data_IF_324714223311
#
_entry.id   IF_324714223311
#
_cell.length_a   1.000
_cell.length_b   1.000
_cell.length_c   1.000
_cell.angle_alpha   90.00
_cell.angle_beta   90.00
_cell.angle_gamma   90.00
#
_symmetry.space_group_name_H-M   'P 1'
#
loop_
_entity.id
_entity.type
_entity.pdbx_description
1 polymer ?
#
# COMPACT_ATOMS: atom_id res chain seq x y z
N UNK A 1 -3.38 5.30 26.76
CA UNK A 1 -2.47 4.29 26.21
C UNK A 1 -2.60 3.27 25.65
N UNK A 2 -3.02 2.33 25.71
CA UNK A 2 -3.84 0.95 25.64
C UNK A 2 -4.63 0.99 24.29
N UNK A 3 -5.54 1.77 24.28
CA UNK A 3 -6.11 1.88 23.12
C UNK A 3 -5.73 2.33 21.94
N UNK A 4 -4.90 3.29 21.79
CA UNK A 4 -4.26 4.06 20.95
C UNK A 4 -3.30 2.90 20.51
N UNK A 5 -2.42 2.45 21.06
CA UNK A 5 -1.86 1.40 20.78
C UNK A 5 -1.82 0.06 19.95
N UNK A 6 -2.99 -0.33 20.85
CA UNK A 6 -3.95 -1.66 20.08
C UNK A 6 -4.03 -0.92 18.66
N UNK A 7 -4.99 0.50 18.03
CA UNK A 7 -5.67 0.60 17.14
C UNK A 7 -4.27 1.02 15.94
N UNK A 8 -3.35 1.23 16.28
CA UNK A 8 -1.83 1.54 15.94
C UNK A 8 -1.33 -0.43 14.81
N UNK A 9 -1.14 -0.63 16.16
CA UNK A 9 -0.79 -2.50 15.71
C UNK A 9 -1.84 -2.87 15.02
N UNK A 10 -3.66 -2.78 14.98
CA UNK A 10 -4.15 -3.23 14.32
C UNK A 10 -4.07 -2.85 12.43
N UNK A 11 -4.37 -1.47 12.68
CA UNK A 11 -3.57 -0.68 11.53
C UNK A 11 -2.55 -1.11 10.47
N UNK A 12 -1.67 -1.23 11.70
CA UNK A 12 -0.19 -1.60 10.58
C UNK A 12 -0.55 -3.07 10.44
N UNK A 13 -1.23 -4.34 11.17
CA UNK A 13 -1.65 -5.67 10.49
C UNK A 13 -2.68 -5.56 9.56
N UNK A 14 -3.62 -4.49 9.64
CA UNK A 14 -4.62 -4.37 8.28
C UNK A 14 -3.77 -3.72 7.21
N UNK A 15 -2.54 -2.84 7.57
CA UNK A 15 -1.96 -2.95 5.90
C UNK A 15 -1.04 -3.96 5.30
N UNK A 16 -0.54 -4.91 6.09
CA UNK A 16 0.25 -5.97 5.58
C UNK A 16 -0.81 -6.71 4.53
N UNK A 17 -2.01 -7.12 5.54
CA UNK A 17 -3.51 -7.87 4.95
C UNK A 17 -3.68 -7.12 3.76
N UNK A 18 -4.16 -5.84 3.49
CA UNK A 18 -4.60 -5.25 2.72
C UNK A 18 -3.65 -5.32 1.15
N UNK A 19 -2.44 -5.03 1.62
CA UNK A 19 -1.43 -5.42 0.55
C UNK A 19 -1.54 -6.60 -0.36
N UNK A 20 -1.55 -7.49 0.31
CA UNK A 20 -1.40 -8.86 0.12
C UNK A 20 -2.80 -9.11 -0.48
N UNK A 21 -3.68 -8.65 -0.02
CA UNK A 21 -5.28 -8.85 -0.93
C UNK A 21 -5.48 -8.39 -2.11
N UNK A 22 -4.70 -7.30 -2.06
CA UNK A 22 -4.55 -5.85 -3.84
C UNK A 22 -3.74 -7.25 -4.29
N UNK A 23 -2.35 -7.37 -3.88
CA UNK A 23 -1.61 -8.07 -5.39
C UNK A 23 -2.22 -9.12 -5.44
N UNK A 24 -2.44 -10.22 -4.64
CA UNK A 24 -3.56 -11.64 -4.96
C UNK A 24 -4.61 -11.07 -6.34
N UNK A 25 -5.44 -10.03 -5.60
CA UNK A 25 -6.55 -9.41 -6.71
C UNK A 25 -5.76 -9.16 -8.19
N UNK A 26 -5.11 -8.09 -8.01
CA UNK A 26 -4.46 -7.82 -9.35
C UNK A 26 -4.00 -8.96 -10.15
N UNK A 27 -3.40 -10.22 -9.34
CA UNK A 27 -2.76 -11.57 -10.11
C UNK A 27 -4.23 -11.70 -10.62
N UNK A 28 -4.95 -12.34 -10.23
CA UNK A 28 -6.39 -12.89 -10.78
C UNK A 28 -6.83 -12.29 -11.62
N UNK A 29 -6.79 -10.99 -11.64
CA UNK A 29 -7.67 -10.08 -11.98
C UNK A 29 -7.00 -10.12 -13.65
N UNK A 30 -5.19 -9.94 -13.75
CA UNK A 30 -4.49 -10.01 -14.88
C UNK A 30 -4.70 -11.76 -15.63
N UNK A 31 -4.71 -12.47 -14.56
CA UNK A 31 -4.93 -14.04 -15.38
C UNK A 31 -5.83 -14.20 -16.15
N UNK A 32 -6.97 -13.64 -15.43
CA UNK A 32 -8.87 -13.81 -15.98
C UNK A 32 -8.86 -12.85 -17.01
N UNK A 33 -8.08 -11.97 -17.17
CA UNK A 33 -7.70 -11.05 -18.57
C UNK A 33 -7.38 -11.80 -20.10
N UNK A 34 -6.22 -11.81 -19.44
CA UNK A 34 -5.33 -13.02 -19.91
C UNK A 34 -5.90 -14.37 -20.73
N UNK A 35 -6.34 -15.22 -20.03
CA UNK A 35 -7.50 -15.74 -20.58
C UNK A 35 -8.51 -16.07 -21.51
N UNK A 36 -9.16 -14.59 -21.52
CA UNK A 36 -9.91 -14.31 -22.25
C UNK A 36 -9.43 -13.47 -23.43
N UNK A 37 -8.08 -12.72 -23.38
CA UNK A 37 -8.06 -12.52 -25.04
C UNK A 37 -7.35 -13.64 -25.57
N UNK A 38 -6.63 -14.35 -24.82
CA UNK A 38 -5.65 -15.44 -25.64
C UNK A 38 -6.46 -16.95 -25.45
N UNK A 39 -7.72 -17.37 -25.49
CA UNK A 39 -8.54 -18.30 -25.03
C UNK A 39 -7.14 -19.70 -25.56
N UNK A 40 -6.65 -19.55 -26.57
CA UNK A 40 -5.34 -20.82 -26.76
C UNK A 40 -4.25 -20.71 -26.43
N UNK A 41 -4.42 -19.58 -25.41
CA UNK A 41 -2.66 -18.89 -25.04
C UNK A 41 -2.67 -20.54 -23.59
N UNK A 42 -1.76 -20.71 -23.16
CA UNK A 42 -1.44 -21.58 -21.50
C UNK A 42 -1.27 -20.27 -20.63
N UNK A 43 -1.97 -20.55 -19.35
CA UNK A 43 -1.86 -19.80 -18.21
C UNK A 43 -0.80 -19.90 -17.66
N UNK A 44 0.08 -21.00 -18.11
CA UNK A 44 1.49 -21.10 -17.31
C UNK A 44 2.47 -20.06 -17.78
N UNK A 45 2.42 -19.65 -19.47
CA UNK A 45 3.09 -18.95 -19.85
C UNK A 45 2.99 -17.44 -19.45
N UNK A 46 1.31 -17.22 -19.17
CA UNK A 46 1.04 -15.53 -18.26
C UNK A 46 1.83 -15.89 -16.78
N UNK A 47 1.62 -16.78 -16.47
CA UNK A 47 2.36 -16.79 -14.80
C UNK A 47 3.94 -16.67 -15.20
N UNK A 48 4.09 -17.15 -15.91
CA UNK A 48 6.14 -17.34 -15.93
C UNK A 48 6.65 -15.83 -16.57
N UNK A 49 5.56 -14.98 -17.63
CA UNK A 49 6.04 -13.26 -18.09
C UNK A 49 5.43 -12.66 -16.70
N UNK A 50 4.41 -12.39 -15.95
CA UNK A 50 3.66 -11.62 -15.19
C UNK A 50 4.89 -11.52 -14.09
N UNK A 51 5.32 -12.67 -13.06
CA UNK A 51 5.84 -12.85 -12.32
C UNK A 51 7.44 -13.22 -12.17
N UNK A 52 8.37 -13.00 -13.64
CA UNK A 52 9.58 -12.91 -13.87
C UNK A 52 10.46 -11.58 -13.65
N UNK A 53 10.07 -11.09 -13.58
CA UNK A 53 10.49 -9.63 -12.94
C UNK A 53 10.63 -9.30 -11.57
N UNK A 54 9.17 -10.04 -10.94
CA UNK A 54 9.03 -10.16 -9.30
C UNK A 54 9.81 -11.19 -8.75
N UNK A 55 10.25 -12.53 -9.17
CA UNK A 55 10.89 -13.06 -8.55
C UNK A 55 11.88 -14.08 -9.68
N UNK A 56 12.91 -12.93 -9.55
CA UNK A 56 14.49 -13.33 -10.01
C UNK A 56 15.12 -14.49 -8.98
N UNK A 57 15.89 -15.53 -9.72
CA UNK A 57 15.86 -16.97 -8.59
C UNK A 57 17.10 -16.38 -8.02
N UNK A 58 16.99 -17.13 -6.75
CA UNK A 58 17.37 -16.67 -5.44
C UNK A 58 17.15 -15.97 -4.27
N UNK A 59 15.42 -15.07 -5.22
CA UNK A 59 15.01 -14.63 -3.83
C UNK A 59 14.03 -14.64 -3.47
N UNK A 60 13.59 -15.03 -1.93
CA UNK A 60 12.64 -15.67 -1.16
C UNK A 60 11.49 -14.61 -1.25
N UNK A 61 11.38 -13.37 -1.25
CA UNK A 61 10.56 -12.39 -1.74
C UNK A 61 10.87 -11.40 -2.90
N UNK A 62 9.10 -10.96 -3.08
CA UNK A 62 9.58 -10.19 -4.32
C UNK A 62 10.38 -9.33 -4.27
N UNK A 63 10.86 -8.44 -5.56
CA UNK A 63 11.69 -7.57 -5.43
C UNK A 63 10.61 -6.25 -5.31
N UNK A 64 11.05 -5.95 -4.53
CA UNK A 64 10.23 -4.33 -3.97
C UNK A 64 9.43 -4.88 -2.85
N UNK A 65 9.66 -5.79 -2.36
CA UNK A 65 8.19 -6.05 -0.79
C UNK A 65 9.21 -5.04 -0.15
N UNK A 66 10.27 -4.84 0.32
CA UNK A 66 10.70 -3.71 1.03
C UNK A 66 10.21 -2.27 1.21
N UNK A 67 10.15 -1.48 -0.62
CA UNK A 67 9.80 -0.22 -0.69
C UNK A 67 8.10 -0.21 -0.73
N UNK A 68 7.40 -1.69 -0.77
CA UNK A 68 5.45 -1.42 -1.03
C UNK A 68 5.43 -1.72 0.84
N UNK A 69 5.96 -2.23 1.61
CA UNK A 69 5.91 -2.16 3.11
C UNK A 69 6.28 -0.73 3.84
N UNK A 70 7.02 -0.69 3.20
CA UNK A 70 7.67 1.29 3.93
C UNK A 70 6.80 2.29 2.93
N UNK A 71 5.94 1.93 2.18
CA UNK A 71 4.90 3.02 1.85
C UNK A 71 3.37 2.82 2.28
N UNK A 72 3.11 1.37 2.67
CA UNK A 72 1.86 0.91 3.19
C UNK A 72 1.82 1.02 4.48
N UNK A 73 2.84 0.58 5.50
CA UNK A 73 2.82 0.64 6.45
C UNK A 73 2.53 2.04 7.47
N UNK A 74 3.29 3.13 7.15
CA UNK A 74 3.27 4.45 7.73
C UNK A 74 1.92 5.03 7.33
N UNK A 75 1.62 4.76 5.81
CA UNK A 75 0.49 5.42 5.36
C UNK A 75 -0.53 5.18 6.20
N UNK A 76 -0.94 3.75 6.46
CA UNK A 76 -2.26 3.24 7.17
C UNK A 76 -2.00 3.82 8.73
N UNK A 77 -1.12 3.67 9.12
CA UNK A 77 -0.53 4.37 10.86
C UNK A 77 -0.56 5.19 10.64
N UNK A 78 -0.02 6.54 10.03
CA UNK A 78 -0.47 7.72 10.03
C UNK A 78 -1.62 8.20 9.81
N UNK A 79 -2.17 7.74 8.92
CA UNK A 79 -3.84 8.07 8.75
C UNK A 79 -4.61 7.65 9.87
N UNK A 80 -4.32 6.81 10.40
CA UNK A 80 -4.76 6.21 11.80
C UNK A 80 -4.66 7.06 13.25
N UNK A 81 -3.51 7.42 12.87
CA UNK A 81 -3.18 8.72 14.22
C UNK A 81 -3.74 9.57 13.93
N UNK A 82 -3.89 10.17 12.73
CA UNK A 82 -4.52 11.58 12.46
C UNK A 82 -6.32 11.33 12.83
N UNK A 83 -6.89 10.20 12.38
CA UNK A 83 -7.91 9.74 12.86
C UNK A 83 -8.23 9.50 14.57
N UNK A 84 -7.36 8.99 15.21
CA UNK A 84 -7.59 8.88 16.72
C UNK A 84 -7.74 10.68 17.22
N UNK A 85 -6.61 11.93 16.35
CA UNK A 85 -6.27 13.07 16.89
C UNK A 85 -7.74 13.40 16.98
N UNK A 86 -8.63 13.25 15.84
CA UNK A 86 -9.67 13.91 15.56
C UNK A 86 -11.06 13.09 16.34
N UNK A 87 -10.95 12.27 16.36
CA UNK A 87 -11.44 10.97 17.57
C UNK A 87 -11.58 11.39 18.75
N UNK A 88 -10.52 12.21 19.40
CA UNK A 88 -10.39 12.71 20.92
C UNK A 88 -10.59 13.86 21.09
N UNK A 89 -11.06 14.89 20.14
CA UNK A 89 -11.58 16.22 20.42
C UNK A 89 -13.31 15.87 20.83
N UNK A 90 -13.13 16.79 21.79
CA UNK A 90 -14.18 17.13 22.43
C UNK A 90 -15.74 17.65 21.44
N UNK A 91 -16.57 16.94 21.40
CA UNK A 91 -17.52 17.11 20.31
C UNK A 91 -18.84 17.27 21.33
N UNK A 92 -19.46 18.81 21.03
CA UNK A 92 -20.81 19.24 21.79
C UNK A 92 -21.72 19.02 21.09
N UNK A 93 -21.98 19.02 19.75
CA UNK A 93 -22.98 18.96 18.57
C UNK A 93 -23.01 18.08 17.66
N UNK A 94 -24.29 17.53 17.60
CA UNK A 94 -24.17 16.28 16.04
C UNK A 94 -22.92 16.86 14.51
N UNK A 95 -23.43 18.16 14.53
CA UNK A 95 -22.67 18.60 13.47
C UNK A 95 -21.00 18.66 13.79
N UNK A 96 -20.64 19.19 15.11
CA UNK A 96 -19.19 18.75 15.19
C UNK A 96 -18.55 17.09 15.37
N UNK A 97 -19.37 15.90 15.08
CA UNK A 97 -19.51 14.55 14.98
C UNK A 97 -18.90 15.18 13.18
N UNK A 98 -19.68 15.18 12.79
CA UNK A 98 -19.32 15.07 10.90
C UNK A 98 -18.17 16.03 10.37
N UNK A 99 -18.01 17.21 11.32
CA UNK A 99 -16.96 17.93 11.11
C UNK A 99 -15.59 17.65 11.03
N UNK A 100 -15.37 16.54 11.85
CA UNK A 100 -14.18 16.05 12.46
C UNK A 100 -14.24 14.71 11.58
N UNK A 101 -15.18 13.94 11.31
CA UNK A 101 -15.06 12.64 10.73
C UNK A 101 -14.21 13.38 8.92
N UNK A 102 -14.97 14.65 8.40
CA UNK A 102 -14.39 15.08 7.13
C UNK A 102 -13.10 15.95 7.28
N UNK A 103 -12.38 16.07 8.20
CA UNK A 103 -11.27 16.88 8.90
C UNK A 103 -10.15 15.90 8.74
N UNK A 104 -10.61 14.23 9.84
CA UNK A 104 -9.89 13.51 9.49
C UNK A 104 -9.85 12.56 8.40
N UNK A 105 -10.73 12.62 7.27
CA UNK A 105 -10.37 12.04 5.36
C UNK A 105 -9.50 12.60 5.05
N UNK A 106 -9.79 14.24 5.31
CA UNK A 106 -9.14 15.44 4.23
C UNK A 106 -7.85 15.16 4.73
N UNK A 107 -7.27 15.31 6.07
CA UNK A 107 -6.06 15.46 6.75
C UNK A 107 -5.24 14.10 6.50
N UNK A 108 -5.87 12.85 6.94
CA UNK A 108 -5.53 11.71 6.65
C UNK A 108 -5.01 11.42 4.97
N UNK A 109 -5.80 11.81 4.02
CA UNK A 109 -5.57 11.69 2.34
C UNK A 109 -4.49 12.74 2.52
N UNK A 110 -4.54 13.50 2.78
CA UNK A 110 -3.19 14.50 2.47
C UNK A 110 -2.22 13.52 2.97
N UNK A 111 -1.95 13.41 4.06
CA UNK A 111 -0.83 13.06 4.59
C UNK A 111 0.00 11.83 3.87
N UNK A 112 -1.26 10.65 3.45
CA UNK A 112 -0.63 9.30 2.57
C UNK A 112 -0.53 9.96 1.22
N UNK A 113 -0.60 11.21 0.85
CA UNK A 113 -0.73 11.43 -0.88
C UNK A 113 0.74 11.61 -0.31
N UNK A 114 0.56 12.88 0.12
CA UNK A 114 2.47 13.48 0.28
C UNK A 114 3.37 12.06 0.83
N UNK A 115 3.20 11.63 1.43
CA UNK A 115 3.80 10.37 1.90
C UNK A 115 4.08 9.76 1.09
N UNK A 116 3.19 8.96 0.30
CA UNK A 116 3.69 7.97 -0.78
C UNK A 116 4.54 8.68 -2.23
N UNK A 117 3.84 9.93 -2.40
CA UNK A 117 4.77 10.93 -3.73
C UNK A 117 6.48 11.55 -2.90
N UNK A 118 6.66 11.39 -1.78
CA UNK A 118 8.27 11.54 -1.09
C UNK A 118 8.59 10.07 -1.60
N UNK A 119 8.13 9.07 -1.23
CA UNK A 119 8.95 8.05 -1.24
C UNK A 119 9.16 7.12 -2.49
N UNK A 120 8.03 7.70 -3.22
CA UNK A 120 8.08 7.18 -4.64
C UNK A 120 9.54 8.23 -5.51
N UNK A 121 9.36 9.69 -5.04
CA UNK A 121 10.92 10.27 -5.60
C UNK A 121 11.82 9.51 -4.92
N UNK A 122 12.10 9.39 -4.14
CA UNK A 122 13.39 8.40 -3.63
C UNK A 122 13.70 7.42 -3.88
N UNK A 123 12.63 6.83 -3.97
CA UNK A 123 12.45 5.17 -4.67
C UNK A 123 13.34 5.25 -6.04
N UNK A 124 12.66 6.22 -6.98
CA UNK A 124 13.09 6.48 -8.57
C UNK A 124 14.50 7.00 -8.58
N UNK A 125 15.04 7.92 -7.46
CA UNK A 125 16.58 8.34 -7.82
C UNK A 125 17.07 7.13 -7.32
N UNK A 126 17.18 6.59 -6.34
CA UNK A 126 17.72 4.98 -6.31
C UNK A 126 17.89 3.82 -7.31
N UNK A 127 16.68 4.13 -7.53
CA UNK A 127 16.49 2.70 -8.64
C UNK A 127 17.19 3.53 -9.74
N UNK A 128 17.20 4.73 -10.60
CA UNK A 128 17.99 4.89 -11.46
C UNK A 128 19.52 5.04 -10.45
N UNK A 129 19.74 5.42 -10.06
CA UNK A 129 21.57 5.46 -9.63
C UNK A 129 21.99 4.02 -9.74
N UNK A 130 21.10 2.73 -9.33
CA UNK A 130 21.26 1.55 -9.42
C UNK A 130 21.61 1.30 -10.74
N UNK A 131 20.68 1.35 -11.92
CA UNK A 131 21.05 1.38 -13.26
C UNK A 131 22.43 2.15 -13.96
N UNK A 132 22.27 2.98 -13.81
CA UNK A 132 23.28 3.58 -14.12
C UNK A 132 24.88 3.21 -13.82
N UNK A 133 24.65 2.24 -12.55
CA UNK A 133 25.98 1.67 -11.55
C UNK A 133 26.29 0.36 -12.92
N UNK A 134 25.27 0.00 -13.43
CA UNK A 134 25.40 -1.61 -13.60
C UNK A 134 25.26 -1.70 -15.34
N UNK A 135 25.28 -0.42 -15.72
CA UNK A 135 25.34 -0.60 -17.48
C UNK A 135 26.42 0.37 -17.70
#
# INVERSE_FOLDING_TARGET
IYINATVLLSSAVAAVVLVTASVSLTAWVAMATWAHIFPEGSTYLWRDQYFQRLWPPGHLLMVGTGWILIKAIPSIMGAAAISLYFGYRPKTDVVDINKAIAESLIWGLSFVLIWQSVLTLIEFKQVSARLEATF
#
